data_IF_279301518139
#
_entry.id   IF_279301518139
#
_cell.length_a   1.000
_cell.length_b   1.000
_cell.length_c   1.000
_cell.angle_alpha   90.00
_cell.angle_beta   90.00
_cell.angle_gamma   90.00
#
_symmetry.space_group_name_H-M   'P 1'
#
loop_
_entity.id
_entity.type
_entity.pdbx_description
1 polymer ?
#
# COMPACT_ATOMS: atom_id res chain seq x y z
N UNK A 1 -4.31 19.55 -30.01
CA UNK A 1 -3.57 18.41 -29.92
C UNK A 1 -2.18 19.12 -28.72
N UNK A 2 -1.90 18.67 -27.89
CA UNK A 2 -0.63 19.20 -26.73
C UNK A 2 0.97 19.35 -27.56
N UNK A 3 1.79 20.04 -27.12
CA UNK A 3 2.79 20.13 -27.48
C UNK A 3 3.98 18.83 -27.01
N UNK A 4 3.41 18.37 -26.02
CA UNK A 4 3.43 16.97 -25.47
C UNK A 4 3.32 15.69 -26.57
N UNK A 5 2.46 15.91 -27.23
CA UNK A 5 2.01 14.93 -28.76
C UNK A 5 2.91 15.48 -30.12
N UNK A 6 3.31 16.03 -30.14
CA UNK A 6 4.41 16.47 -30.96
C UNK A 6 5.99 16.19 -30.69
N UNK A 7 6.35 16.31 -29.37
CA UNK A 7 7.19 15.56 -29.46
C UNK A 7 7.34 14.45 -28.93
N UNK A 8 6.84 13.80 -28.41
CA UNK A 8 6.72 12.19 -28.37
C UNK A 8 6.72 11.93 -29.92
N UNK A 9 5.98 12.46 -30.56
CA UNK A 9 5.91 11.99 -32.13
C UNK A 9 7.33 12.28 -32.84
N UNK A 10 7.71 12.80 -32.62
CA UNK A 10 9.70 13.13 -32.77
C UNK A 10 10.40 12.47 -32.29
N UNK A 11 10.04 11.55 -31.07
CA UNK A 11 11.18 10.54 -30.45
C UNK A 11 11.19 9.29 -30.97
N UNK A 12 10.38 8.84 -31.84
CA UNK A 12 9.49 7.67 -32.25
C UNK A 12 9.98 7.30 -33.64
N UNK A 13 10.64 6.33 -34.41
CA UNK A 13 10.99 6.19 -35.78
C UNK A 13 9.73 5.80 -36.92
N UNK A 14 9.46 6.61 -38.03
CA UNK A 14 8.19 6.03 -38.82
C UNK A 14 7.76 4.77 -38.97
N UNK A 15 6.61 4.83 -37.73
CA UNK A 15 5.27 3.94 -37.94
C UNK A 15 4.11 4.21 -37.27
N UNK A 16 3.63 5.39 -36.73
CA UNK A 16 2.84 5.95 -35.99
C UNK A 16 1.50 6.25 -36.95
N UNK A 17 1.83 6.41 -37.84
CA UNK A 17 0.92 6.74 -38.67
C UNK A 17 -0.10 5.75 -39.45
N UNK A 18 0.46 4.74 -39.37
CA UNK A 18 -0.45 3.22 -39.36
C UNK A 18 -1.23 3.18 -38.34
N UNK A 19 -0.88 3.25 -37.31
CA UNK A 19 -1.40 3.03 -35.79
C UNK A 19 -2.92 4.09 -35.71
N UNK A 20 -2.61 5.24 -35.96
CA UNK A 20 -3.55 6.56 -36.09
C UNK A 20 -4.61 5.92 -37.39
N UNK A 21 -4.92 5.02 -38.24
CA UNK A 21 -5.69 5.06 -38.94
C UNK A 21 -6.85 3.94 -38.48
N UNK A 22 -6.22 3.22 -37.41
CA UNK A 22 -7.02 2.02 -36.21
C UNK A 22 -7.44 2.57 -35.01
N UNK A 23 -7.41 4.32 -34.54
CA UNK A 23 -7.61 4.75 -33.75
C UNK A 23 -8.80 5.89 -33.72
N UNK A 24 -9.91 5.11 -33.44
CA UNK A 24 -11.33 5.83 -33.35
C UNK A 24 -12.13 5.01 -32.35
N UNK A 25 -12.17 5.31 -31.37
CA UNK A 25 -12.69 4.80 -30.33
C UNK A 25 -11.95 3.68 -29.03
N UNK A 26 -11.74 3.41 -27.92
CA UNK A 26 -11.57 2.37 -27.47
C UNK A 26 -9.89 2.17 -26.78
N UNK A 27 -9.62 1.41 -25.46
CA UNK A 27 -9.16 0.70 -24.48
C UNK A 27 -7.45 0.78 -25.09
N UNK A 28 -6.66 1.13 -25.93
CA UNK A 28 -5.57 0.68 -26.60
C UNK A 28 -4.55 1.73 -26.07
N UNK A 29 -4.71 2.87 -25.18
CA UNK A 29 -3.71 4.02 -25.27
C UNK A 29 -2.70 3.04 -24.14
N UNK A 30 -3.02 2.34 -22.93
CA UNK A 30 -2.51 1.77 -22.12
C UNK A 30 -1.37 0.87 -22.88
N UNK A 31 -1.70 -0.30 -23.77
CA UNK A 31 -0.72 -0.84 -24.33
C UNK A 31 0.15 -0.13 -25.08
N UNK A 32 -0.44 0.79 -25.81
CA UNK A 32 0.88 1.52 -26.98
C UNK A 32 2.04 2.37 -25.72
N UNK A 33 1.35 2.68 -24.63
CA UNK A 33 2.44 3.69 -23.77
C UNK A 33 3.23 2.63 -22.95
N UNK A 34 2.43 1.75 -22.68
CA UNK A 34 3.89 -0.01 -22.22
C UNK A 34 4.74 -0.25 -23.25
N UNK A 35 4.69 -0.56 -24.58
CA UNK A 35 4.97 -0.82 -25.79
C UNK A 35 6.08 0.70 -25.91
N UNK A 36 5.45 1.39 -25.96
CA UNK A 36 7.00 2.94 -25.54
C UNK A 36 7.95 2.42 -24.57
N UNK A 37 7.47 2.42 -23.65
CA UNK A 37 8.26 2.10 -22.23
C UNK A 37 9.65 1.26 -22.51
N UNK A 38 8.43 -0.01 -23.03
CA UNK A 38 9.78 -1.23 -22.97
C UNK A 38 10.85 -0.67 -24.17
N UNK A 39 10.69 0.33 -24.80
CA UNK A 39 11.65 0.54 -26.02
C UNK A 39 12.87 1.43 -24.97
N UNK A 40 12.38 2.34 -24.46
CA UNK A 40 13.01 3.60 -23.70
C UNK A 40 13.95 3.05 -22.76
N UNK A 41 13.36 1.29 -21.98
CA UNK A 41 14.40 0.75 -20.75
C UNK A 41 15.62 0.92 -21.49
N UNK A 42 16.15 0.61 -22.50
CA UNK A 42 17.06 0.26 -24.05
C UNK A 42 18.23 1.36 -23.89
N UNK A 43 17.84 2.56 -23.57
CA UNK A 43 18.28 3.76 -24.25
C UNK A 43 18.44 4.94 -23.46
N UNK A 44 19.77 5.13 -22.73
CA UNK A 44 19.78 5.85 -21.22
C UNK A 44 19.57 7.53 -22.15
N UNK A 45 20.07 8.25 -23.41
CA UNK A 45 20.37 9.42 -23.85
C UNK A 45 18.80 10.01 -23.92
N UNK A 46 17.63 8.96 -24.54
CA UNK A 46 16.69 9.48 -24.74
C UNK A 46 15.72 9.29 -23.45
N UNK A 47 16.09 8.58 -22.30
CA UNK A 47 15.97 8.86 -20.96
C UNK A 47 15.95 10.19 -20.46
N UNK A 48 17.17 10.76 -20.29
CA UNK A 48 17.62 11.63 -20.24
C UNK A 48 17.13 12.95 -20.99
N UNK A 49 17.09 13.19 -22.12
CA UNK A 49 16.25 14.40 -23.32
C UNK A 49 15.04 13.66 -22.55
N UNK A 50 14.30 13.04 -21.72
CA UNK A 50 12.70 13.19 -21.33
C UNK A 50 12.59 13.89 -19.95
N UNK A 51 14.05 13.56 -19.27
CA UNK A 51 13.53 13.99 -17.88
C UNK A 51 14.12 15.60 -18.28
N UNK A 52 14.77 16.30 -19.19
CA UNK A 52 15.29 17.50 -19.21
C UNK A 52 13.69 18.41 -19.62
N UNK A 53 12.86 17.55 -20.74
CA UNK A 53 11.77 18.27 -21.26
C UNK A 53 10.62 18.38 -20.33
N UNK A 54 10.63 17.17 -19.31
CA UNK A 54 9.64 17.36 -18.53
C UNK A 54 9.97 18.54 -17.16
N UNK A 55 11.08 18.90 -16.77
CA UNK A 55 11.45 19.89 -16.25
C UNK A 55 11.96 21.53 -16.69
N UNK A 56 11.71 21.51 -18.11
CA UNK A 56 11.19 22.41 -19.04
C UNK A 56 10.54 23.37 -18.96
N UNK A 57 8.93 22.07 -19.02
CA UNK A 57 7.66 22.53 -18.98
C UNK A 57 7.74 23.04 -17.22
N UNK A 58 8.14 22.46 -16.65
CA UNK A 58 7.84 22.69 -15.15
C UNK A 58 8.22 24.24 -14.85
N UNK A 59 9.43 24.71 -15.67
CA UNK A 59 10.03 25.87 -15.62
C UNK A 59 8.89 27.27 -16.42
N UNK A 60 8.34 26.40 -17.67
CA UNK A 60 7.11 27.52 -18.16
C UNK A 60 5.46 27.58 -17.51
N UNK A 61 5.63 26.49 -16.22
CA UNK A 61 4.18 27.30 -15.71
C UNK A 61 4.24 28.28 -14.40
N UNK A 62 3.43 29.40 -15.01
CA UNK A 62 3.10 30.73 -14.21
C UNK A 62 3.15 30.94 -12.73
N UNK A 63 4.25 31.31 -12.50
CA UNK A 63 4.41 31.68 -11.03
C UNK A 63 3.24 32.06 -10.31
N UNK A 64 2.35 30.77 -10.13
CA UNK A 64 1.11 31.30 -8.68
C UNK A 64 1.42 32.48 -7.66
N UNK A 65 1.57 33.58 -7.68
CA UNK A 65 1.87 34.56 -6.71
C UNK A 65 0.84 34.23 -5.25
N UNK A 66 1.49 33.74 -4.20
CA UNK A 66 1.57 34.01 -2.88
C UNK A 66 1.25 32.91 -1.80
N UNK A 67 1.77 31.80 -2.13
CA UNK A 67 2.17 30.74 -1.23
C UNK A 67 3.44 30.07 -0.86
N UNK A 68 3.77 29.66 0.15
CA UNK A 68 5.08 29.11 0.30
C UNK A 68 5.15 27.87 -0.88
N UNK A 69 6.11 27.57 -1.35
CA UNK A 69 6.46 25.96 -2.81
C UNK A 69 7.07 25.29 -1.78
N UNK A 70 7.69 25.24 -0.65
CA UNK A 70 7.65 23.86 0.23
C UNK A 70 6.77 23.36 0.39
N UNK A 71 6.99 21.74 -0.04
CA UNK A 71 5.78 20.94 0.52
C UNK A 71 5.81 20.84 2.16
N UNK A 72 4.42 21.08 2.34
CA UNK A 72 3.63 20.62 3.99
C UNK A 72 4.67 19.61 4.94
N UNK A 73 5.21 18.72 3.80
CA UNK A 73 5.23 17.51 4.59
C UNK A 73 4.45 16.83 5.26
N UNK A 74 2.85 17.12 5.09
CA UNK A 74 1.75 16.36 5.08
C UNK A 74 1.26 15.35 4.23
N UNK A 75 1.32 14.16 5.15
CA UNK A 75 0.86 12.81 4.27
C UNK A 75 -1.15 12.75 3.86
N UNK A 76 -1.07 12.56 2.99
CA UNK A 76 -2.19 11.85 2.67
C UNK A 76 -2.48 10.63 1.83
N UNK A 77 -3.16 9.58 2.61
CA UNK A 77 -3.07 8.02 2.19
C UNK A 77 -4.13 7.88 1.40
N UNK A 78 -3.83 6.96 0.73
CA UNK A 78 -4.91 6.00 -0.64
C UNK A 78 -4.54 4.55 -0.72
N UNK A 79 -5.61 3.67 -0.19
CA UNK A 79 -5.54 2.25 0.18
C UNK A 79 -6.40 1.54 -1.20
N UNK A 80 -5.45 0.84 -2.33
CA UNK A 80 -6.41 0.02 -2.91
C UNK A 80 -6.43 -1.62 -2.30
N UNK A 81 -7.60 -1.28 -1.46
CA UNK A 81 -7.87 -2.97 -0.79
C UNK A 81 -7.92 -4.11 -0.79
N UNK A 82 -8.63 -4.05 -2.03
CA UNK A 82 -8.55 -5.15 -2.97
C UNK A 82 -7.39 -5.68 -3.76
N UNK A 83 -6.96 -4.67 -4.21
CA UNK A 83 -5.44 -5.67 -4.36
C UNK A 83 -4.01 -5.76 -2.98
N UNK A 84 -4.16 -4.35 -2.20
CA UNK A 84 -3.37 -5.08 -1.28
C UNK A 84 -3.66 -6.43 -0.59
N UNK A 85 -5.13 -6.47 -0.12
CA UNK A 85 -5.34 -8.05 0.43
C UNK A 85 -5.07 -9.01 -0.61
N UNK A 86 -5.61 -9.34 -1.90
CA UNK A 86 -5.41 -10.23 -2.62
C UNK A 86 -3.67 -10.81 -2.74
N UNK A 87 -2.76 -9.62 -3.23
CA UNK A 87 -1.60 -9.94 -3.58
C UNK A 87 -1.24 -10.19 -2.29
N UNK A 88 -1.15 -9.81 -1.29
CA UNK A 88 -0.61 -9.77 0.50
C UNK A 88 -1.01 -10.92 0.37
N UNK A 89 -2.19 -11.61 0.68
CA UNK A 89 -2.14 -12.85 0.69
C UNK A 89 -1.36 -13.90 -0.09
N UNK A 90 -1.39 -13.76 -1.28
CA UNK A 90 -0.74 -14.84 -2.16
C UNK A 90 0.47 -15.06 -1.99
N UNK A 91 1.40 -13.39 -1.62
CA UNK A 91 2.77 -13.40 -1.55
C UNK A 91 3.13 -14.39 -0.27
N UNK A 92 2.28 -13.90 1.24
CA UNK A 92 2.59 -14.61 2.91
C UNK A 92 2.24 -15.81 2.28
N UNK A 93 0.97 -16.07 2.04
CA UNK A 93 0.74 -17.79 1.94
C UNK A 93 1.62 -18.48 1.74
N UNK A 94 2.33 -18.42 0.70
CA UNK A 94 3.71 -19.14 -0.47
C UNK A 94 4.38 -19.26 0.69
N UNK A 95 5.04 -17.84 1.05
CA UNK A 95 6.83 -17.80 1.89
C UNK A 95 6.11 -18.45 3.40
N UNK A 96 4.91 -18.25 4.28
CA UNK A 96 4.27 -18.87 5.31
C UNK A 96 4.11 -20.37 5.37
N UNK A 97 3.60 -20.83 4.59
CA UNK A 97 2.83 -22.43 4.37
C UNK A 97 1.85 -21.95 4.73
N UNK A 98 0.74 -21.02 4.45
CA UNK A 98 -0.70 -20.56 4.98
C UNK A 98 -1.27 -20.79 4.43
N UNK A 99 -2.32 -21.09 4.18
CA UNK A 99 -3.66 -20.69 3.47
C UNK A 99 -4.45 -19.96 3.63
N UNK A 100 -4.23 -18.61 2.19
CA UNK A 100 -4.95 -17.19 2.15
C UNK A 100 -6.33 -17.18 2.98
N UNK A 101 -7.24 -17.97 3.27
CA UNK A 101 -8.23 -17.37 3.89
C UNK A 101 -8.15 -17.94 5.60
N UNK A 102 -7.06 -18.09 6.00
CA UNK A 102 -6.13 -17.79 7.65
C UNK A 102 -5.41 -17.06 7.73
N UNK A 103 -5.10 -16.01 6.30
CA UNK A 103 -4.33 -14.57 6.41
C UNK A 103 -5.03 -13.55 6.90
N UNK A 104 -5.10 -12.51 7.82
CA UNK A 104 -5.72 -11.48 8.07
C UNK A 104 -4.84 -10.18 7.66
N UNK A 105 -5.18 -9.21 7.37
CA UNK A 105 -4.30 -8.00 7.20
C UNK A 105 -5.02 -6.75 8.92
N UNK A 106 -3.79 -6.32 9.14
CA UNK A 106 -4.14 -5.46 10.35
C UNK A 106 -4.13 -4.17 9.68
N UNK A 107 -5.26 -3.24 8.93
CA UNK A 107 -4.68 -2.01 8.81
C UNK A 107 -4.08 -0.70 9.53
N UNK A 108 -4.65 -0.89 10.69
CA UNK A 108 -3.71 0.41 11.58
C UNK A 108 -2.18 -0.11 11.42
N UNK A 109 -1.73 -1.07 11.89
CA UNK A 109 -0.43 -1.14 11.50
C UNK A 109 0.18 -0.49 9.85
N UNK A 110 -0.95 -1.51 9.14
CA UNK A 110 -0.33 -0.96 7.70
C UNK A 110 -0.49 0.76 7.61
N UNK A 111 -1.12 1.62 8.26
CA UNK A 111 -1.89 3.00 8.47
C UNK A 111 -0.42 3.17 8.95
N UNK A 112 -0.07 2.67 10.05
CA UNK A 112 1.10 3.28 10.67
C UNK A 112 2.65 3.00 10.11
N UNK A 113 2.87 2.21 9.91
CA UNK A 113 3.63 1.56 8.35
C UNK A 113 3.86 2.89 7.83
N UNK A 114 2.96 2.99 7.17
CA UNK A 114 3.36 4.17 6.10
C UNK A 114 3.34 5.10 5.89
N UNK A 115 2.72 5.54 7.20
CA UNK A 115 3.06 7.05 8.07
C UNK A 115 4.65 7.48 8.29
N UNK A 116 5.00 6.04 9.07
CA UNK A 116 6.14 6.25 9.72
C UNK A 116 6.57 7.59 10.73
N UNK A 117 5.66 7.87 11.32
CA UNK A 117 5.19 9.13 12.23
C UNK A 117 5.05 10.53 11.88
N UNK A 118 5.36 10.17 10.30
CA UNK A 118 5.03 11.46 9.74
C UNK A 118 3.56 12.13 9.56
N UNK A 119 2.91 13.25 10.03
CA UNK A 119 1.57 13.71 10.31
C UNK A 119 0.86 13.71 9.26
N UNK A 120 -0.36 13.30 9.28
CA UNK A 120 -1.22 13.15 8.33
C UNK A 120 -2.23 14.38 7.62
N UNK A 121 -2.81 14.97 6.39
CA UNK A 121 -3.01 16.07 6.32
C UNK A 121 -3.99 16.01 6.26
N UNK A 122 -5.20 14.58 5.84
CA UNK A 122 -6.74 14.32 5.70
C UNK A 122 -6.84 12.97 6.05
N UNK A 123 -8.07 12.97 6.22
CA UNK A 123 -8.72 11.30 6.27
C UNK A 123 -8.39 10.31 4.98
N UNK A 124 -7.53 9.08 5.31
CA UNK A 124 -7.25 8.68 4.46
C UNK A 124 -8.15 7.80 3.79
N UNK A 125 -8.46 7.42 2.49
CA UNK A 125 -9.10 6.48 2.00
C UNK A 125 -8.79 5.29 1.55
N UNK A 126 -9.95 4.49 1.65
CA UNK A 126 -9.66 3.01 1.98
C UNK A 126 -10.37 2.75 0.64
N UNK A 127 -10.32 2.33 -0.93
CA UNK A 127 -11.38 1.82 -1.57
C UNK A 127 -11.26 0.26 -1.96
N UNK A 128 -12.21 -0.70 -2.02
CA UNK A 128 -12.50 -1.93 -2.05
C UNK A 128 -12.85 -3.08 -0.90
N UNK A 129 -12.70 -3.60 -1.01
CA UNK A 129 -13.10 -4.82 0.68
C UNK A 129 -13.46 -3.68 1.93
N UNK A 130 -14.47 -3.59 2.66
CA UNK A 130 -14.05 -2.94 3.88
C UNK A 130 -12.82 -3.56 5.00
N UNK A 131 -12.20 -3.08 5.69
CA UNK A 131 -11.30 -3.25 6.80
C UNK A 131 -12.61 -4.27 8.06
N UNK A 132 -12.28 -5.06 8.51
CA UNK A 132 -13.16 -5.36 9.57
C UNK A 132 -13.43 -4.82 10.68
N UNK A 133 -14.62 -4.69 11.56
CA UNK A 133 -15.26 -3.52 12.42
C UNK A 133 -14.74 -3.59 13.38
N UNK A 134 -13.66 -4.67 14.32
CA UNK A 134 -13.20 -4.64 15.22
C UNK A 134 -11.38 -5.01 14.76
N UNK A 135 -10.59 -3.82 13.59
CA UNK A 135 -9.90 -4.21 12.55
C UNK A 135 -9.08 -2.78 13.54
N UNK A 136 -8.05 -2.49 13.48
CA UNK A 136 -7.19 -1.87 14.78
C UNK A 136 -7.05 -0.32 14.37
N UNK A 137 -7.42 -0.14 12.83
CA UNK A 137 -7.36 1.42 12.20
C UNK A 137 -8.32 2.16 12.72
N UNK A 138 -9.27 1.61 13.22
CA UNK A 138 -10.66 2.73 13.68
C UNK A 138 -10.26 3.28 14.93
N UNK A 139 -9.36 2.60 15.38
CA UNK A 139 -8.73 2.84 16.58
C UNK A 139 -7.68 4.20 16.70
N UNK A 140 -6.70 3.50 15.54
CA UNK A 140 -5.62 4.32 14.99
C UNK A 140 -6.03 5.66 14.63
N UNK A 141 -7.29 6.02 13.84
CA UNK A 141 -7.22 7.11 12.96
C UNK A 141 -8.07 7.80 13.65
N UNK A 142 -9.00 6.90 14.86
CA UNK A 142 -9.88 8.19 16.23
C UNK A 142 -8.85 8.72 17.14
N UNK A 143 -7.71 8.05 17.20
CA UNK A 143 -6.54 8.62 17.88
C UNK A 143 -5.58 9.51 17.42
N UNK A 144 -5.75 9.61 15.94
CA UNK A 144 -5.05 10.96 14.95
C UNK A 144 -6.31 11.74 14.96
N UNK A 145 -7.40 12.07 15.45
CA UNK A 145 -8.69 12.90 15.32
C UNK A 145 -8.90 12.89 13.90
N UNK A 146 -8.95 11.93 12.99
CA UNK A 146 -9.24 11.56 11.83
C UNK A 146 -10.36 10.80 11.62
N UNK A 147 -11.35 10.19 9.69
CA UNK A 147 -12.00 9.53 9.92
C UNK A 147 -11.81 8.65 9.06
N UNK A 148 -11.77 7.61 8.77
CA UNK A 148 -11.19 6.71 7.43
C UNK A 148 -12.38 6.68 6.53
N UNK A 149 -12.29 7.18 4.87
CA UNK A 149 -13.42 7.13 4.07
C UNK A 149 -13.10 5.97 3.63
N UNK A 150 -14.02 5.11 3.43
CA UNK A 150 -14.12 3.34 2.79
C UNK A 150 -15.23 3.81 1.99
N UNK A 151 -14.86 3.09 0.71
CA UNK A 151 -15.83 3.20 -0.25
C UNK A 151 -16.04 1.44 -0.61
N UNK A 152 -16.97 1.29 -0.68
CA UNK A 152 -17.09 -0.70 -0.52
C UNK A 152 -17.18 -1.14 -2.05
N UNK A 153 -16.38 -1.94 -2.52
CA UNK A 153 -17.12 -2.73 -3.91
C UNK A 153 -18.17 -3.11 -3.91
N UNK A 154 -19.51 -2.65 -4.70
CA UNK A 154 -20.81 -2.99 -4.51
C UNK A 154 -20.87 -4.39 -5.50
N UNK A 155 -20.32 -4.31 -6.40
CA UNK A 155 -20.52 -5.97 -7.07
C UNK A 155 -19.32 -6.23 -8.39
N UNK A 156 -18.79 -7.42 -8.01
CA UNK A 156 -18.20 -8.18 -9.01
C UNK A 156 -17.77 -7.99 -9.80
N UNK A 157 -18.60 -7.51 -11.11
CA UNK A 157 -18.11 -6.88 -12.40
C UNK A 157 -18.38 -5.49 -12.64
N UNK A 158 -17.92 -4.61 -11.83
CA UNK A 158 -17.50 -3.26 -11.44
C UNK A 158 -16.22 -3.13 -11.22
N UNK A 159 -15.00 -3.49 -11.31
CA UNK A 159 -13.67 -3.33 -11.10
C UNK A 159 -12.81 -1.77 -11.64
N UNK A 160 -13.64 -1.65 -12.84
CA UNK A 160 -13.10 -0.39 -13.42
C UNK A 160 -13.94 0.70 -12.82
N UNK A 161 -14.90 0.88 -12.05
CA UNK A 161 -15.63 1.95 -11.20
C UNK A 161 -15.11 2.23 -10.13
N UNK A 162 -14.12 1.36 -9.53
CA UNK A 162 -13.68 1.41 -7.99
C UNK A 162 -12.39 2.09 -8.67
N UNK A 163 -11.51 1.89 -9.47
CA UNK A 163 -10.08 2.50 -10.07
C UNK A 163 -10.11 3.54 -10.01
N UNK A 164 -10.97 3.96 -10.79
CA UNK A 164 -11.84 5.32 -10.86
C UNK A 164 -12.49 6.12 -9.79
N UNK A 165 -12.99 5.59 -8.37
CA UNK A 165 -13.24 6.54 -7.43
C UNK A 165 -11.76 6.60 -6.60
N UNK A 166 -10.84 5.87 -6.78
CA UNK A 166 -9.47 6.12 -5.67
C UNK A 166 -9.06 7.01 -6.76
N UNK A 167 -9.23 7.25 -7.68
CA UNK A 167 -8.56 8.24 -8.81
C UNK A 167 -9.10 9.37 -8.87
N UNK A 168 -10.53 9.63 -8.06
CA UNK A 168 -11.39 10.71 -8.11
C UNK A 168 -10.92 11.81 -6.63
N UNK A 169 -10.44 10.79 -5.76
CA UNK A 169 -9.99 11.16 -4.75
C UNK A 169 -8.78 11.74 -4.52
N UNK A 170 -8.06 11.04 -5.15
CA UNK A 170 -6.25 11.52 -5.37
C UNK A 170 -6.31 12.86 -6.01
N UNK A 171 -7.55 13.18 -7.31
CA UNK A 171 -7.95 14.30 -7.98
C UNK A 171 -8.23 15.47 -7.00
N UNK A 172 -9.17 15.23 -6.09
CA UNK A 172 -10.11 15.82 -5.25
C UNK A 172 -8.39 16.71 -4.35
N UNK A 173 -7.84 15.93 -3.60
CA UNK A 173 -6.55 15.89 -3.07
C UNK A 173 -5.90 16.91 -3.58
N UNK A 174 -5.83 16.77 -5.13
CA UNK A 174 -4.78 17.31 -5.68
C UNK A 174 -5.44 18.90 -6.05
N UNK A 175 -6.61 18.78 -5.97
CA UNK A 175 -7.02 19.93 -6.86
C UNK A 175 -7.69 21.02 -5.08
N UNK A 176 -7.80 20.34 -3.76
CA UNK A 176 -8.56 21.14 -2.88
C UNK A 176 -7.38 22.09 -1.60
N UNK A 177 -6.45 20.79 -1.96
CA UNK A 177 -4.84 21.45 -1.62
C UNK A 177 -3.99 22.44 -1.94
N UNK A 178 -4.20 24.14 -2.08
CA UNK A 178 -3.25 25.00 -2.48
C UNK A 178 -1.93 24.53 -2.21
N UNK A 179 -1.24 23.90 -1.12
CA UNK A 179 -0.10 23.60 -0.91
C UNK A 179 0.53 21.96 -0.47
N UNK A 180 1.80 22.10 -1.48
CA UNK A 180 2.34 20.57 -1.74
C UNK A 180 2.64 19.63 -0.46
N UNK A 181 2.19 18.32 -0.77
CA UNK A 181 2.46 17.35 0.41
C UNK A 181 2.80 15.81 -0.59
N UNK A 182 2.57 15.28 0.13
CA UNK A 182 2.73 13.64 0.31
C UNK A 182 1.81 12.67 -0.57
N UNK A 183 1.69 12.49 -1.53
CA UNK A 183 0.71 11.40 -1.98
C UNK A 183 1.41 10.01 -1.23
N UNK A 184 0.68 9.07 -0.25
CA UNK A 184 1.08 8.17 -0.01
C UNK A 184 0.10 6.93 -0.64
N UNK A 185 0.40 5.79 -1.90
CA UNK A 185 0.04 5.05 -2.56
C UNK A 185 -0.19 4.09 -1.92
N UNK A 186 -1.05 2.72 -1.64
CA UNK A 186 -0.29 1.39 -1.31
C UNK A 186 -1.66 0.91 -1.84
N UNK A 187 -1.23 0.00 -3.36
CA UNK A 187 -1.97 -0.59 -4.35
C UNK A 187 -0.63 -1.85 -4.90
N UNK A 188 -1.79 -2.68 -5.65
CA UNK A 188 -0.82 -3.81 -6.09
C UNK A 188 -0.27 -3.52 -7.40
N UNK A 189 -1.01 -2.77 -8.23
CA UNK A 189 -1.32 -2.34 -9.96
C UNK A 189 -0.87 -0.84 -10.46
N UNK A 190 -0.50 -0.93 -11.41
CA UNK A 190 -0.23 0.29 -11.99
C UNK A 190 -1.40 0.85 -12.56
N UNK A 191 -2.88 0.71 -12.09
CA UNK A 191 -3.65 1.75 -12.92
C UNK A 191 -4.14 2.97 -12.40
N UNK A 192 -3.36 2.93 -11.14
CA UNK A 192 -4.10 4.57 -10.16
C UNK A 192 -2.32 5.29 -11.33
N UNK A 193 -1.34 5.20 -12.30
CA UNK A 193 -0.80 5.61 -13.24
C UNK A 193 -1.02 7.03 -14.15
N UNK A 194 -2.44 7.58 -14.42
CA UNK A 194 -2.56 8.59 -14.58
C UNK A 194 -3.17 9.90 -13.73
N UNK A 195 -2.94 9.31 -12.72
CA UNK A 195 -3.51 10.10 -11.43
C UNK A 195 -1.86 10.85 -10.80
N UNK A 196 -1.30 10.07 -10.51
CA UNK A 196 0.48 10.26 -10.11
C UNK A 196 0.79 11.10 -10.79
N UNK A 197 0.30 10.34 -12.08
CA UNK A 197 1.38 11.70 -13.65
C UNK A 197 0.33 13.22 -13.33
N UNK A 198 -0.68 13.45 -13.05
CA UNK A 198 -1.16 14.73 -12.56
C UNK A 198 -0.99 15.23 -11.02
N UNK A 199 -0.46 14.67 -10.48
CA UNK A 199 -0.28 15.10 -9.01
C UNK A 199 1.53 15.39 -9.53
N UNK A 200 2.10 14.52 -9.72
CA UNK A 200 4.13 14.69 -9.79
C UNK A 200 4.36 16.28 -10.85
N UNK A 201 3.33 16.29 -11.79
CA UNK A 201 3.53 17.54 -12.74
C UNK A 201 2.55 18.77 -12.09
N UNK A 202 2.02 18.71 -10.86
CA UNK A 202 1.85 19.71 -10.12
C UNK A 202 2.65 19.88 -8.39
N UNK A 203 3.97 19.23 -9.10
CA UNK A 203 5.01 19.32 -8.08
C UNK A 203 4.51 18.37 -6.55
N UNK A 204 3.80 17.31 -6.47
CA UNK A 204 3.49 16.52 -5.56
C UNK A 204 5.07 15.78 -4.95
N UNK A 205 5.10 15.32 -4.11
CA UNK A 205 6.03 13.89 -3.61
C UNK A 205 4.65 12.58 -3.47
N UNK A 206 5.18 11.90 -4.38
CA UNK A 206 4.86 10.29 -4.35
C UNK A 206 5.23 9.61 -4.03
N UNK A 207 4.64 8.56 -3.01
CA UNK A 207 5.27 7.50 -2.23
C UNK A 207 4.06 5.88 -3.00
N UNK A 208 5.00 5.20 -3.77
CA UNK A 208 4.15 4.17 -3.78
C UNK A 208 4.23 3.15 -3.34
N UNK A 209 3.62 2.25 -2.08
CA UNK A 209 3.97 1.14 -1.42
C UNK A 209 2.94 -0.28 -2.28
N UNK A 210 4.33 -1.22 -2.51
CA UNK A 210 3.51 -2.48 -3.76
C UNK A 210 4.20 -3.62 -3.14
N UNK A 211 3.43 -4.82 -3.38
CA UNK A 211 3.71 -5.77 -3.71
C UNK A 211 4.41 -6.09 -4.80
N UNK A 212 5.72 -7.01 -4.41
CA UNK A 212 6.73 -7.75 -5.69
C UNK A 212 5.95 -8.41 -6.84
N UNK A 213 5.27 -8.32 -6.62
CA UNK A 213 4.21 -9.46 -7.82
C UNK A 213 3.43 -8.77 -8.77
N UNK A 214 2.70 -7.31 -8.25
CA UNK A 214 2.30 -6.35 -9.37
C UNK A 214 3.08 -5.54 -10.18
N UNK A 215 3.95 -5.99 -10.09
CA UNK A 215 5.12 -4.92 -10.62
C UNK A 215 5.49 -4.47 -12.28
N UNK A 216 4.98 -4.80 -12.53
CA UNK A 216 5.70 -4.32 -14.13
C UNK A 216 5.51 -3.28 -14.69
N UNK A 217 4.32 -2.30 -14.48
CA UNK A 217 4.15 -0.85 -14.76
C UNK A 217 4.96 -0.20 -14.07
N UNK A 218 5.14 0.14 -12.67
CA UNK A 218 5.41 0.98 -11.61
C UNK A 218 6.92 1.50 -11.27
N UNK A 219 7.59 0.97 -11.97
CA UNK A 219 9.31 1.15 -12.06
C UNK A 219 9.52 1.99 -13.42
N UNK A 220 8.64 2.35 -14.22
CA UNK A 220 8.58 3.77 -15.11
C UNK A 220 9.03 5.10 -14.96
N UNK A 221 8.58 5.35 -13.41
CA UNK A 221 8.53 6.36 -12.80
C UNK A 221 9.62 7.22 -11.71
N UNK A 222 10.31 5.31 -11.44
CA UNK A 222 11.25 6.01 -10.30
C UNK A 222 12.29 7.29 -10.94
N UNK A 223 12.81 7.55 -12.22
CA UNK A 223 12.94 8.61 -12.49
C UNK A 223 13.24 10.05 -12.18
N UNK A 224 11.77 9.95 -11.80
CA UNK A 224 11.33 11.35 -11.34
C UNK A 224 11.79 11.50 -10.02
N UNK A 225 12.39 13.10 -9.46
CA UNK A 225 13.18 13.00 -8.18
C UNK A 225 12.05 12.93 -6.88
N UNK A 226 10.97 13.34 -7.50
CA UNK A 226 9.25 13.53 -6.47
C UNK A 226 8.56 11.83 -6.87
N UNK A 227 9.51 10.74 -6.84
CA UNK A 227 8.37 9.29 -6.73
C UNK A 227 9.27 8.27 -6.27
N UNK A 228 8.80 7.94 -5.53
CA UNK A 228 9.75 7.05 -4.84
C UNK A 228 8.63 5.55 -4.61
N UNK A 229 9.55 4.30 -5.09
CA UNK A 229 8.50 3.39 -4.68
C UNK A 229 8.95 2.14 -3.46
N UNK A 230 8.24 1.79 -2.61
CA UNK A 230 8.97 1.00 -1.98
C UNK A 230 7.81 -0.62 -1.51
N UNK A 231 9.01 -1.39 -1.45
CA UNK A 231 8.48 -3.02 -1.24
C UNK A 231 7.22 -3.17 -0.45
N UNK A 232 6.66 -3.43 -0.45
CA UNK A 232 5.54 -4.28 0.90
C UNK A 232 6.14 -5.66 1.25
N UNK A 233 6.83 -6.64 0.49
CA UNK A 233 7.18 -7.56 0.69
C UNK A 233 8.50 -7.81 2.19
N UNK A 234 9.12 -6.61 2.60
CA UNK A 234 10.40 -7.14 3.54
C UNK A 234 9.53 -6.69 5.31
N UNK A 235 7.97 -5.94 4.84
CA UNK A 235 7.67 -5.36 5.87
C UNK A 235 6.06 -6.88 6.46
N UNK A 236 5.81 -6.93 5.67
CA UNK A 236 4.40 -8.01 6.14
C UNK A 236 4.49 -8.79 7.74
N UNK A 237 5.65 -8.74 7.94
CA UNK A 237 5.49 -9.13 9.76
C UNK A 237 5.00 -8.30 10.10
N UNK A 238 4.80 -6.80 10.23
CA UNK A 238 4.49 -5.82 11.03
C UNK A 238 2.51 -5.68 10.92
N UNK A 239 1.75 -5.86 9.62
CA UNK A 239 0.45 -5.93 9.36
C UNK A 239 -0.24 -7.14 8.59
N UNK A 240 1.02 -8.16 8.53
CA UNK A 240 -0.14 -9.46 7.94
C UNK A 240 0.30 -10.37 9.16
N UNK A 241 -0.99 -11.08 9.82
CA UNK A 241 -1.20 -12.47 9.89
C UNK A 241 -1.85 -13.48 10.05
N UNK A 242 -1.69 -14.79 10.46
CA UNK A 242 -2.99 -15.70 10.47
C UNK A 242 -3.41 -15.87 11.59
N UNK A 243 -4.53 -16.21 11.37
CA UNK A 243 -5.92 -16.16 12.52
C UNK A 243 -6.89 -17.54 12.25
N UNK A 244 -6.37 -19.01 12.63
CA UNK A 244 -7.46 -19.99 12.60
C UNK A 244 -6.52 -20.72 13.81
N UNK A 245 -6.79 -22.01 14.19
CA UNK A 245 -6.00 -23.13 14.80
C UNK A 245 -5.28 -23.58 13.57
N UNK A 246 -4.09 -23.80 13.97
CA UNK A 246 -2.88 -24.71 13.30
C UNK A 246 -3.24 -26.18 13.45
N UNK A 247 -3.49 -26.50 12.17
CA UNK A 247 -4.20 -27.90 12.50
C UNK A 247 -3.42 -29.03 11.98
N UNK A 248 -1.51 -28.90 11.42
CA UNK A 248 -0.67 -29.94 10.87
C UNK A 248 -0.23 -30.14 11.92
N UNK A 249 -0.07 -30.02 13.29
CA UNK A 249 0.93 -30.14 14.45
C UNK A 249 2.19 -30.27 14.09
N UNK A 250 2.72 -29.01 13.40
CA UNK A 250 4.06 -28.91 13.21
C UNK A 250 4.84 -27.58 14.35
N UNK A 251 3.68 -26.78 14.36
CA UNK A 251 3.78 -26.11 15.46
C UNK A 251 3.68 -26.13 16.81
N UNK A 252 4.53 -25.45 17.70
CA UNK A 252 4.76 -25.35 18.97
C UNK A 252 3.45 -24.34 19.86
N UNK A 253 2.73 -24.51 20.58
CA UNK A 253 1.64 -23.38 20.77
C UNK A 253 2.33 -22.97 22.46
N UNK A 254 2.19 -21.26 22.35
CA UNK A 254 1.73 -20.91 23.75
C UNK A 254 0.09 -20.72 24.27
N UNK A 255 -0.04 -21.47 25.26
CA UNK A 255 -1.60 -21.04 25.78
C UNK A 255 -1.32 -19.97 26.73
N UNK A 256 -2.17 -19.32 26.11
CA UNK A 256 -2.74 -17.92 27.44
C UNK A 256 -3.74 -18.07 28.07
N UNK A 257 -4.21 -17.74 29.12
CA UNK A 257 -5.36 -17.53 29.77
C UNK A 257 -5.63 -16.11 30.38
N UNK A 258 -6.22 -15.65 30.07
CA UNK A 258 -6.59 -14.10 29.54
C UNK A 258 -7.46 -13.70 30.78
N UNK A 259 -7.52 -13.90 32.22
CA UNK A 259 -8.72 -13.67 33.52
C UNK A 259 -8.90 -12.40 33.18
N UNK A 260 -8.21 -11.07 32.91
CA UNK A 260 -8.87 -10.04 32.88
C UNK A 260 -9.70 -9.06 31.52
N UNK A 261 -9.55 -10.32 30.72
CA UNK A 261 -9.65 -9.67 29.15
C UNK A 261 -9.10 -8.35 28.90
N UNK A 262 -7.83 -8.28 28.74
CA UNK A 262 -6.40 -7.24 28.32
C UNK A 262 -6.46 -7.50 27.13
N UNK A 263 -6.39 -8.82 26.81
CA UNK A 263 -5.64 -9.48 25.32
C UNK A 263 -6.74 -9.00 24.26
N UNK A 264 -5.62 -8.50 23.36
CA UNK A 264 -6.43 -8.63 21.48
C UNK A 264 -5.43 -8.83 20.45
N UNK A 265 -5.67 -8.97 19.34
CA UNK A 265 -5.08 -8.84 18.25
C UNK A 265 -3.68 -8.22 17.89
N UNK A 266 -3.85 -7.36 19.06
CA UNK A 266 -2.53 -5.74 19.22
C UNK A 266 -1.55 -6.39 19.96
N UNK A 267 -2.03 -6.94 21.03
CA UNK A 267 -0.87 -7.27 22.29
C UNK A 267 -0.03 -8.45 21.07
N UNK A 268 -0.57 -9.23 20.41
CA UNK A 268 -0.58 -11.21 19.93
C UNK A 268 0.54 -9.85 19.11
N UNK A 269 0.25 -9.11 17.94
CA UNK A 269 0.90 -8.62 17.08
C UNK A 269 1.99 -7.65 17.53
N UNK A 270 2.14 -7.54 18.28
CA UNK A 270 3.20 -6.50 19.51
C UNK A 270 4.65 -7.67 19.80
N UNK A 271 4.33 -8.75 20.18
CA UNK A 271 4.52 -9.87 20.47
C UNK A 271 5.85 -10.20 19.43
N UNK A 272 4.92 -10.53 18.43
CA UNK A 272 5.33 -11.29 17.00
C UNK A 272 6.73 -10.51 16.15
N UNK A 273 6.16 -8.81 16.04
CA UNK A 273 6.38 -8.21 15.66
C UNK A 273 8.25 -7.42 16.55
N UNK A 274 8.24 -7.63 17.79
CA UNK A 274 9.53 -7.53 18.18
C UNK A 274 10.37 -8.89 18.35
N UNK A 275 9.80 -9.72 18.19
CA UNK A 275 10.50 -11.37 17.75
C UNK A 275 10.80 -11.23 16.66
N UNK A 276 10.26 -10.56 15.71
CA UNK A 276 10.84 -10.61 14.03
C UNK A 276 10.24 -11.59 13.44
N UNK A 277 9.00 -12.82 13.96
CA UNK A 277 8.16 -13.57 14.10
C UNK A 277 7.18 -13.22 12.92
N UNK A 278 6.40 -14.16 11.93
CA UNK A 278 5.47 -14.54 11.35
C UNK A 278 4.20 -14.66 13.12
N UNK A 279 3.28 -13.73 12.59
CA UNK A 279 2.22 -13.68 14.22
C UNK A 279 1.19 -15.08 13.43
N UNK A 280 0.77 -16.11 14.00
CA UNK A 280 0.25 -16.93 14.13
C UNK A 280 -0.80 -17.01 15.67
N UNK A 281 -1.98 -16.47 15.65
CA UNK A 281 -2.59 -17.46 16.39
C UNK A 281 -4.30 -17.72 15.93
N UNK A 282 -4.65 -17.94 17.78
CA UNK A 282 -6.19 -18.36 17.40
C UNK A 282 -6.97 -17.74 18.82
N UNK A 283 -7.46 -17.13 19.03
CA UNK A 283 -8.71 -17.25 20.21
C UNK A 283 -9.29 -18.60 20.32
N UNK A 284 -9.60 -19.06 21.74
CA UNK A 284 -10.77 -20.07 21.89
C UNK A 284 -11.67 -19.34 23.01
N UNK A 285 -12.80 -20.58 22.94
CA UNK A 285 -13.68 -19.98 23.94
C UNK A 285 -13.49 -19.81 24.97
N UNK A 286 -13.82 -18.80 26.12
CA UNK A 286 -13.40 -18.79 27.43
C UNK A 286 -12.01 -17.73 28.11
N UNK A 287 -11.68 -16.77 26.75
CA UNK A 287 -10.55 -15.91 26.79
C UNK A 287 -8.67 -16.81 26.70
N UNK A 288 -9.42 -17.63 26.20
CA UNK A 288 -8.03 -18.61 26.01
C UNK A 288 -7.81 -18.12 24.34
N UNK A 289 -5.66 -18.11 24.60
CA UNK A 289 -5.66 -17.53 23.36
C UNK A 289 -4.27 -18.35 23.10
N UNK A 290 -3.94 -19.26 21.82
CA UNK A 290 -2.80 -19.68 20.94
C UNK A 290 -1.82 -18.86 20.39
N UNK A 291 -0.48 -18.94 20.72
CA UNK A 291 0.39 -18.15 19.92
C UNK A 291 1.22 -19.60 19.54
N UNK A 292 1.12 -19.18 18.30
CA UNK A 292 1.67 -20.18 17.27
C UNK A 292 3.49 -20.37 16.82
N UNK A 293 4.12 -21.35 17.14
CA UNK A 293 5.67 -20.89 16.53
C UNK A 293 6.27 -22.00 16.40
N UNK A 294 7.36 -21.98 15.34
CA UNK A 294 7.72 -23.12 14.44
C UNK A 294 9.23 -23.55 15.47
N UNK A 295 9.80 -23.06 16.21
CA UNK A 295 10.88 -23.73 16.87
C UNK A 295 11.03 -23.10 18.28
N UNK A 296 11.47 -24.13 19.47
CA UNK A 296 11.00 -24.09 21.13
C UNK A 296 11.94 -23.00 21.78
N UNK A 297 13.01 -22.53 20.63
CA UNK A 297 13.24 -21.15 20.96
C UNK A 297 12.46 -19.26 21.08
N UNK A 298 11.68 -19.81 19.81
CA UNK A 298 10.89 -18.31 19.73
C UNK A 298 9.69 -18.63 20.81
N UNK A 299 8.97 -19.89 20.94
CA UNK A 299 8.31 -19.63 22.03
C UNK A 299 8.54 -19.90 23.32
N UNK A 300 10.12 -19.84 23.89
CA UNK A 300 10.96 -19.88 25.09
C UNK A 300 10.86 -18.15 25.43
N UNK A 301 11.10 -17.50 23.74
CA UNK A 301 11.30 -15.81 23.71
C UNK A 301 10.04 -15.45 24.08
N UNK A 302 9.04 -15.25 23.01
CA UNK A 302 7.92 -15.46 23.31
C UNK A 302 7.02 -15.31 25.25
N UNK A 303 7.50 -16.98 25.59
CA UNK A 303 6.93 -16.53 26.98
C UNK A 303 7.34 -15.48 28.09
N UNK A 304 8.74 -15.28 27.79
CA UNK A 304 9.66 -14.97 28.68
C UNK A 304 9.23 -13.39 28.30
N UNK A 305 9.21 -12.89 27.28
CA UNK A 305 8.37 -11.78 26.68
C UNK A 305 6.97 -11.01 27.15
N UNK A 306 6.15 -12.37 27.30
CA UNK A 306 4.89 -11.92 28.12
C UNK A 306 4.80 -11.82 29.62
N UNK A 307 5.64 -12.62 30.13
CA UNK A 307 5.87 -12.77 31.76
C UNK A 307 6.39 -11.56 32.06
N UNK A 308 7.40 -10.47 31.29
CA UNK A 308 7.91 -9.68 31.62
C UNK A 308 6.82 -8.22 31.27
N UNK A 309 5.89 -8.23 29.99
CA UNK A 309 4.96 -7.03 30.52
C UNK A 309 3.83 -7.41 30.84
N UNK A 310 3.73 -8.83 31.44
CA UNK A 310 1.65 -9.31 31.54
C UNK A 310 1.94 -9.72 33.02
N UNK A 311 2.15 -9.68 34.31
CA UNK A 311 2.32 -10.13 35.27
C UNK A 311 1.43 -10.82 35.35
N UNK A 312 -0.30 -10.98 34.68
CA UNK A 312 -1.20 -11.11 35.72
C UNK A 312 -1.89 -12.16 34.57
N UNK A 313 -0.92 -13.10 33.53
CA UNK A 313 -1.45 -14.12 32.80
C UNK A 313 -1.11 -15.48 33.83
N UNK A 314 -2.11 -16.24 33.62
CA UNK A 314 -1.89 -17.49 35.24
C UNK A 314 -1.13 -18.87 34.47
N UNK A 315 -1.52 -19.27 33.33
CA UNK A 315 -0.78 -20.65 32.68
C UNK A 315 -0.63 -20.75 31.22
N UNK A 316 0.78 -21.00 31.05
CA UNK A 316 1.38 -21.23 29.62
C UNK A 316 1.86 -22.37 29.44
N UNK A 317 0.97 -23.14 28.82
CA UNK A 317 1.38 -24.67 28.47
C UNK A 317 1.84 -24.41 27.16
N UNK A 318 2.81 -25.90 26.59
CA UNK A 318 3.36 -26.01 25.64
C UNK A 318 2.41 -27.69 24.58
#
# INVERSE_FOLDING_TARGET
MSAIYHEIKRLIPENFTKIIAYINTDVNLTNQINDALALYDTNKEKRNYLISFLESLRAEQPSATGFSREPTGLVHVFIDNSNVEIEGKKFVSNLQAVFENQLCLDYGRLLGLVLNGRQMGEDPVIVGSRPPPNDSLWKEIEDLGFQVKVHDRIFRDKEKEVDNELGAFISDAIQEHKRLGIIVLVAGDGDHSPFLRRALLRGWIIEVWFWTEGNEILQLWIIISNYVIINLDPYYLRFIYAYRRENTGRKIFLEIEDIVGSWDSENMMECYEELNLFCWWWHKPHNTFYMYFDEYEQWREAKHWIQKKYSNVAEYKK
#
